data_IF_495621463167
#
_entry.id   IF_495621463167
#
_cell.length_a   1.000
_cell.length_b   1.000
_cell.length_c   1.000
_cell.angle_alpha   90.00
_cell.angle_beta   90.00
_cell.angle_gamma   90.00
#
_symmetry.space_group_name_H-M   'P 1'
#
loop_
_entity.id
_entity.type
_entity.pdbx_description
1 polymer ?
#
# COMPACT_ATOMS: atom_id res chain seq x y z
N UNK A 1 43.73 0.69 -11.87
CA UNK A 1 42.37 -0.13 -11.53
C UNK A 1 41.22 0.13 -10.88
N UNK A 2 39.79 0.78 -10.79
CA UNK A 2 39.35 0.98 -10.07
C UNK A 2 37.82 -0.37 -10.20
N UNK A 3 37.73 -1.02 -9.17
CA UNK A 3 37.25 -1.74 -8.45
C UNK A 3 35.12 -1.32 -9.01
N UNK A 4 34.58 -1.75 -9.76
CA UNK A 4 33.08 -1.45 -10.23
C UNK A 4 32.07 -1.93 -8.88
N UNK A 5 31.30 -0.73 -8.46
CA UNK A 5 30.23 -0.81 -7.25
C UNK A 5 28.96 -1.76 -8.40
N UNK A 6 28.84 -2.70 -7.37
CA UNK A 6 27.51 -3.52 -7.49
C UNK A 6 26.39 -2.87 -7.57
N UNK A 7 25.71 -3.39 -8.47
CA UNK A 7 23.96 -3.41 -8.86
C UNK A 7 22.94 -3.47 -7.31
N UNK A 8 22.70 -2.23 -6.93
CA UNK A 8 20.97 -2.71 -6.05
C UNK A 8 20.94 -1.34 -4.84
N UNK A 9 21.39 -0.86 -5.48
CA UNK A 9 20.30 0.53 -4.68
C UNK A 9 19.37 0.30 -4.39
N UNK A 10 18.48 -0.13 -3.22
CA UNK A 10 17.20 -0.23 -2.92
C UNK A 10 16.51 1.08 -3.02
N UNK A 11 15.46 1.32 -3.70
CA UNK A 11 14.61 2.32 -4.17
C UNK A 11 13.39 2.02 -3.50
N UNK A 12 14.02 3.14 -2.00
CA UNK A 12 12.83 3.52 -1.29
C UNK A 12 11.70 4.40 -1.84
N UNK A 13 10.50 3.81 -1.46
CA UNK A 13 9.08 4.31 -2.52
C UNK A 13 9.27 5.37 -0.39
N UNK A 14 9.25 6.72 -1.13
CA UNK A 14 9.39 7.47 -0.43
C UNK A 14 7.80 7.59 0.85
N UNK A 15 7.60 7.18 1.71
CA UNK A 15 6.32 7.50 2.50
C UNK A 15 6.10 9.07 2.35
N UNK A 16 5.09 10.04 2.73
CA UNK A 16 5.00 10.73 3.10
C UNK A 16 5.58 11.19 4.99
N UNK A 17 6.53 10.71 5.27
CA UNK A 17 7.18 11.45 6.53
C UNK A 17 7.59 12.92 6.15
N UNK A 18 6.26 13.36 6.62
CA UNK A 18 6.87 14.55 7.03
C UNK A 18 7.77 14.77 7.83
N UNK A 19 8.84 14.20 8.26
CA UNK A 19 9.89 14.52 9.08
C UNK A 19 10.09 15.88 9.06
N UNK A 20 9.99 16.92 9.70
CA UNK A 20 10.31 18.20 10.18
C UNK A 20 11.63 17.85 10.63
N UNK A 21 12.27 18.41 10.27
CA UNK A 21 14.02 18.18 11.10
C UNK A 21 13.60 18.20 12.33
N UNK A 22 13.94 17.47 13.28
CA UNK A 22 13.55 17.40 14.63
C UNK A 22 13.67 18.26 15.73
N UNK A 23 12.83 19.59 15.37
CA UNK A 23 12.59 20.67 16.44
C UNK A 23 11.08 21.37 15.71
N UNK A 24 10.64 20.87 14.84
CA UNK A 24 9.36 22.04 14.26
C UNK A 24 8.37 20.81 13.50
N UNK A 25 8.03 19.76 14.63
CA UNK A 25 7.00 18.78 14.11
C UNK A 25 5.55 19.55 14.10
N UNK A 26 5.50 20.44 13.39
CA UNK A 26 3.51 20.47 13.00
C UNK A 26 2.99 19.34 14.00
N UNK A 27 2.04 20.00 14.77
CA UNK A 27 1.61 18.79 15.86
C UNK A 27 0.23 18.59 14.78
N UNK A 28 0.07 17.61 13.61
CA UNK A 28 -1.32 17.43 12.83
C UNK A 28 -2.10 16.47 14.27
N UNK A 29 -3.32 16.53 13.93
CA UNK A 29 -4.29 16.14 14.69
C UNK A 29 -4.36 13.96 14.66
N UNK A 30 -4.39 13.31 15.45
CA UNK A 30 -4.62 12.51 14.93
C UNK A 30 -6.19 11.44 15.26
N UNK A 31 -6.74 10.81 14.24
CA UNK A 31 -7.79 10.27 14.35
C UNK A 31 -7.75 8.12 14.22
N UNK A 32 -8.62 8.04 15.06
CA UNK A 32 -8.56 6.65 15.04
C UNK A 32 -9.39 5.81 14.49
N UNK A 33 -9.20 4.44 13.83
CA UNK A 33 -10.78 3.84 12.86
C UNK A 33 -10.93 2.48 13.28
N UNK A 34 -11.86 2.28 13.67
CA UNK A 34 -12.45 1.05 14.07
C UNK A 34 -11.82 -0.03 12.55
N UNK A 35 -11.40 -1.51 13.01
CA UNK A 35 -11.12 -2.50 11.55
C UNK A 35 -12.55 -2.19 11.22
N UNK A 36 -13.02 -2.35 9.84
CA UNK A 36 -13.96 -2.38 8.93
C UNK A 36 -14.76 -0.81 8.59
N UNK A 37 -14.16 0.36 9.31
CA UNK A 37 -15.01 1.24 9.03
C UNK A 37 -13.88 1.82 7.86
N UNK A 38 -14.90 2.77 7.68
CA UNK A 38 -14.18 3.77 6.64
C UNK A 38 -13.65 5.19 7.11
N UNK A 39 -12.02 5.22 6.25
CA UNK A 39 -11.55 6.94 7.52
C UNK A 39 -12.11 7.55 6.24
N UNK A 40 -12.64 7.40 4.72
CA UNK A 40 -13.47 8.21 4.13
C UNK A 40 -13.92 7.59 3.26
N UNK A 41 -15.10 8.11 2.50
CA UNK A 41 -15.56 7.40 0.99
C UNK A 41 -15.85 7.92 0.09
N UNK A 42 -15.62 7.52 -1.19
CA UNK A 42 -15.74 7.79 -2.07
C UNK A 42 -16.98 9.15 -2.59
N UNK A 43 -16.39 9.74 -3.30
CA UNK A 43 -17.28 10.90 -3.71
C UNK A 43 -17.18 12.15 -2.51
N UNK A 44 -16.88 11.77 -1.43
CA UNK A 44 -16.27 13.19 -0.50
C UNK A 44 -15.57 14.17 -0.55
N UNK A 45 -15.81 15.17 -0.88
CA UNK A 45 -14.72 16.45 -0.46
C UNK A 45 -13.44 16.21 0.24
N UNK A 46 -12.50 16.73 -0.60
CA UNK A 46 -11.36 16.11 0.07
C UNK A 46 -10.77 17.19 1.26
N UNK A 47 -11.25 16.99 1.85
CA UNK A 47 -10.50 17.99 3.27
C UNK A 47 -9.25 17.94 3.45
N UNK A 48 -8.56 16.49 3.62
CA UNK A 48 -7.11 16.15 4.41
C UNK A 48 -6.79 15.11 3.32
N UNK A 49 -5.25 14.98 3.67
CA UNK A 49 -4.39 13.73 3.46
C UNK A 49 -4.33 13.00 4.47
N UNK A 50 -3.87 12.14 4.90
CA UNK A 50 -4.03 11.31 6.04
C UNK A 50 -2.90 10.04 5.84
N UNK A 51 -1.67 10.02 6.54
CA UNK A 51 -0.46 9.11 6.74
C UNK A 51 -0.98 8.17 7.88
N UNK A 52 -0.61 6.84 7.69
CA UNK A 52 -0.98 5.69 8.66
C UNK A 52 0.15 6.05 9.23
N UNK A 53 0.17 6.20 11.05
CA UNK A 53 0.48 5.77 11.76
C UNK A 53 0.67 4.26 12.62
N UNK A 54 -0.46 3.50 12.50
CA UNK A 54 -0.23 2.21 12.67
C UNK A 54 -1.63 1.17 12.12
N UNK A 55 -1.72 0.51 12.26
CA UNK A 55 -2.62 -0.34 11.17
C UNK A 55 -1.89 -0.33 10.09
N UNK A 56 -3.50 -1.07 8.88
CA UNK A 56 -3.41 -0.66 7.55
C UNK A 56 -4.91 -0.54 7.17
N UNK A 57 -4.92 0.03 5.64
CA UNK A 57 -5.99 0.25 5.25
C UNK A 57 -6.00 -0.43 3.53
N UNK A 58 -6.80 -0.27 3.08
CA UNK A 58 -7.46 -0.72 1.80
C UNK A 58 -8.09 0.29 1.42
N UNK A 59 -7.65 0.82 -0.17
CA UNK A 59 -8.40 1.58 -0.83
C UNK A 59 -9.59 0.48 -1.55
N UNK A 60 -10.61 1.10 -1.84
CA UNK A 60 -11.88 0.16 -2.61
C UNK A 60 -12.41 1.14 -3.90
N UNK A 61 -12.24 0.86 -5.25
CA UNK A 61 -13.05 1.83 -5.94
C UNK A 61 -14.41 0.47 -6.74
N UNK A 62 -15.16 1.50 -6.61
CA UNK A 62 -16.36 1.17 -7.71
C UNK A 62 -16.67 1.63 -8.94
N UNK A 63 -17.35 0.80 -9.60
CA UNK A 63 -17.62 0.65 -10.97
C UNK A 63 -18.43 -0.06 -11.40
N UNK A 64 -19.50 1.16 -11.97
CA UNK A 64 -20.68 0.83 -12.43
C UNK A 64 -20.71 -0.90 -13.14
N UNK A 65 -22.05 -1.09 -12.49
CA UNK A 65 -22.29 -2.28 -13.42
C UNK A 65 -23.05 -1.98 -14.82
N UNK A 66 -22.19 -3.19 -16.24
CA UNK A 66 -23.29 -2.57 -16.69
C UNK A 66 -25.11 -3.00 -16.89
N UNK A 67 -25.33 -3.27 -15.76
CA UNK A 67 -27.08 -3.38 -15.73
C UNK A 67 -26.88 -2.79 -14.94
N UNK A 68 -28.04 -1.28 -14.63
CA UNK A 68 -28.64 -0.37 -13.11
C UNK A 68 -29.01 -0.74 -12.21
N UNK A 69 -29.42 -2.26 -12.77
CA UNK A 69 -30.42 -2.91 -11.25
C UNK A 69 -29.19 -3.74 -10.15
N UNK A 70 -27.94 -4.00 -10.94
CA UNK A 70 -26.86 -4.57 -10.49
C UNK A 70 -25.87 -4.29 -9.18
N UNK A 71 -25.56 -4.39 -7.80
CA UNK A 71 -24.77 -4.17 -7.27
C UNK A 71 -23.94 -3.71 -7.91
N UNK A 72 -23.07 -2.44 -7.51
CA UNK A 72 -21.67 -1.74 -8.42
C UNK A 72 -20.30 -3.09 -7.79
N UNK A 73 -20.15 -3.31 -8.90
CA UNK A 73 -18.61 -4.04 -8.52
C UNK A 73 -17.78 -3.41 -7.54
N UNK A 74 -17.12 -3.96 -6.58
CA UNK A 74 -16.04 -3.30 -5.86
C UNK A 74 -14.62 -3.92 -6.09
N UNK A 75 -13.61 -3.01 -6.48
CA UNK A 75 -12.57 -3.47 -6.28
C UNK A 75 -11.08 -2.81 -5.73
N UNK A 76 -10.39 -3.61 -5.26
CA UNK A 76 -9.66 -3.32 -3.92
C UNK A 76 -8.24 -2.81 -5.18
N UNK A 77 -7.95 -1.19 -4.97
CA UNK A 77 -6.95 -0.80 -5.55
C UNK A 77 -5.64 -1.00 -5.06
N UNK A 78 -5.61 -0.51 -4.21
CA UNK A 78 -4.33 -0.43 -2.98
C UNK A 78 -4.48 -0.71 -1.87
N UNK A 79 -3.36 -1.23 -0.90
CA UNK A 79 -3.34 -1.06 0.53
C UNK A 79 -2.59 -0.51 0.65
N UNK A 80 -2.51 0.20 2.51
CA UNK A 80 -1.67 1.45 2.45
C UNK A 80 -1.44 0.64 4.01
N UNK A 81 0.15 0.69 4.26
CA UNK A 81 0.65 0.48 5.23
C UNK A 81 1.17 1.75 6.04
N UNK A 82 1.89 1.08 7.30
CA UNK A 82 2.17 2.32 8.06
C UNK A 82 3.02 3.23 7.14
N UNK A 83 3.48 4.33 7.31
CA UNK A 83 3.71 5.65 7.16
C UNK A 83 3.17 5.88 5.32
N UNK A 84 2.42 4.71 4.37
CA UNK A 84 1.98 5.66 3.83
C UNK A 84 0.79 6.58 3.80
N UNK A 85 0.69 7.02 2.49
CA UNK A 85 -0.24 8.19 2.29
C UNK A 85 -1.70 7.64 1.83
N UNK A 86 -2.83 8.10 2.33
CA UNK A 86 -3.92 7.96 1.89
C UNK A 86 -4.60 9.98 0.88
N UNK A 87 -5.30 9.46 0.34
CA UNK A 87 -6.29 10.72 -0.06
C UNK A 87 -5.68 11.46 -1.12
N UNK A 88 -4.61 10.94 -1.73
CA UNK A 88 -3.73 11.54 -2.71
C UNK A 88 -4.81 11.39 -4.60
N UNK A 89 -5.65 10.53 -4.40
CA UNK A 89 -6.32 10.10 -5.31
C UNK A 89 -7.82 11.49 -5.89
N UNK A 90 -7.69 12.06 -4.42
CA UNK A 90 -8.42 13.40 -4.75
C UNK A 90 -7.74 14.54 -5.22
N UNK A 91 -6.55 14.64 -4.89
CA UNK A 91 -6.04 15.80 -5.49
C UNK A 91 -6.44 16.33 -6.61
N UNK A 92 -6.47 15.80 -7.75
CA UNK A 92 -7.02 16.28 -9.14
C UNK A 92 -8.08 16.80 -9.12
N UNK A 93 -9.66 16.27 -8.55
CA UNK A 93 -10.69 16.22 -9.04
C UNK A 93 -11.60 16.85 -7.11
N UNK A 94 -10.97 17.17 -6.36
CA UNK A 94 -11.31 17.66 -5.00
C UNK A 94 -12.35 16.96 -4.14
N UNK A 95 -12.19 15.41 -4.80
CA UNK A 95 -13.18 14.40 -4.04
C UNK A 95 -12.49 13.00 -4.08
N UNK A 96 -12.57 12.44 -2.73
CA UNK A 96 -12.21 10.71 -3.07
C UNK A 96 -12.57 10.40 -4.12
N UNK A 97 -11.58 9.58 -4.64
CA UNK A 97 -12.28 8.57 -6.32
C UNK A 97 -12.76 7.24 -5.94
N UNK A 98 -11.68 6.67 -4.14
CA UNK A 98 -11.92 5.52 -3.93
C UNK A 98 -12.52 5.61 -1.73
N UNK A 99 -13.22 4.51 -1.81
CA UNK A 99 -13.38 4.42 -0.11
C UNK A 99 -12.19 3.91 0.58
N UNK A 100 -11.28 4.51 1.61
CA UNK A 100 -10.29 3.89 2.49
C UNK A 100 -10.87 3.04 3.39
N UNK A 101 -11.02 1.84 3.78
CA UNK A 101 -11.38 0.94 4.55
C UNK A 101 -10.33 0.53 5.24
N UNK A 102 -10.35 0.46 6.83
CA UNK A 102 -9.22 -0.05 8.41
C UNK A 102 -9.48 -1.63 7.86
N UNK A 103 -8.13 -2.22 7.49
CA UNK A 103 -8.21 -3.32 7.51
C UNK A 103 -7.55 -4.12 9.28
N UNK A 104 -7.27 -3.34 9.73
CA UNK A 104 -7.35 -3.20 11.99
C UNK A 104 -7.70 -2.34 12.57
N UNK A 105 -7.93 -2.25 13.71
CA UNK A 105 -7.57 -0.75 14.25
C UNK A 105 -6.65 -0.58 14.22
N UNK A 106 -6.85 1.04 13.41
CA UNK A 106 -6.02 1.75 12.65
C UNK A 106 -6.11 3.28 13.24
N UNK A 107 -4.45 3.98 13.66
CA UNK A 107 -4.44 5.53 13.86
C UNK A 107 -3.92 6.27 12.68
N UNK A 108 -4.25 6.90 12.03
CA UNK A 108 -4.13 8.15 11.09
C UNK A 108 -3.37 9.43 11.48
N UNK A 109 -3.10 10.18 11.03
CA UNK A 109 -2.01 11.49 10.91
C UNK A 109 -3.12 12.48 10.03
N UNK A 110 -3.77 13.56 10.09
CA UNK A 110 -4.62 13.91 9.48
C UNK A 110 -3.76 15.49 9.04
N UNK A 111 -3.42 15.98 7.89
CA UNK A 111 -3.18 16.75 7.00
C UNK A 111 -4.34 17.51 6.27
N UNK A 112 -4.21 18.94 6.76
CA UNK A 112 -5.59 19.46 5.68
C UNK A 112 -4.69 20.26 4.46
N UNK A 113 -5.82 19.91 3.57
CA UNK A 113 -5.13 20.10 1.85
C UNK A 113 -5.33 21.50 1.79
N UNK A 114 -5.34 22.66 2.40
CA UNK A 114 -5.72 23.97 2.28
C UNK A 114 -4.30 24.29 3.51
N UNK A 115 -3.67 23.64 3.99
CA UNK A 115 -2.09 24.51 4.04
C UNK A 115 -0.44 23.46 2.85
N UNK A 116 -1.07 22.14 2.22
CA UNK A 116 -0.14 21.62 1.37
C UNK A 116 0.60 22.70 0.65
N UNK A 117 0.03 23.82 0.12
CA UNK A 117 0.55 24.51 -0.99
C UNK A 117 1.13 25.63 -0.68
N UNK A 118 1.02 26.27 0.48
CA UNK A 118 1.90 27.15 1.46
C UNK A 118 2.96 26.52 2.03
N UNK A 119 2.79 25.25 2.42
CA UNK A 119 3.91 24.52 3.00
C UNK A 119 5.00 23.97 1.66
N UNK A 120 4.72 23.44 0.97
CA UNK A 120 5.57 23.33 -0.57
C UNK A 120 6.18 24.40 -1.27
N UNK A 121 5.51 25.85 -0.76
CA UNK A 121 5.96 27.09 -1.22
C UNK A 121 7.60 27.67 -0.32
N UNK A 122 6.97 27.14 0.91
CA UNK A 122 7.82 28.26 1.98
C UNK A 122 9.03 26.53 2.46
N UNK A 123 8.75 25.19 2.21
CA UNK A 123 9.63 24.08 2.58
C UNK A 123 10.12 23.38 1.46
N UNK A 124 11.21 23.47 0.71
CA UNK A 124 11.06 22.38 -0.39
C UNK A 124 11.74 21.23 -0.50
N UNK A 125 12.15 20.81 1.35
CA UNK A 125 12.22 19.29 1.19
C UNK A 125 10.64 18.88 1.33
N UNK A 126 9.32 19.47 1.66
CA UNK A 126 7.83 19.11 1.31
C UNK A 126 7.54 18.72 0.24
N UNK A 127 8.40 19.81 -0.92
CA UNK A 127 7.87 19.56 -2.49
C UNK A 127 8.34 18.59 -3.00
N UNK A 128 9.46 18.07 -2.54
CA UNK A 128 10.58 16.97 -3.14
C UNK A 128 9.65 15.73 -2.65
N UNK A 129 9.51 15.68 -1.31
CA UNK A 129 8.58 14.73 -0.49
C UNK A 129 7.26 14.08 -1.55
N UNK A 130 6.31 15.35 -1.83
CA UNK A 130 5.60 14.73 -2.40
C UNK A 130 4.95 14.63 -3.53
N UNK A 131 6.13 14.85 -4.01
CA UNK A 131 6.58 14.97 -5.66
C UNK A 131 6.96 13.42 -5.99
N UNK A 132 8.18 12.77 -5.01
CA UNK A 132 8.32 11.45 -5.40
C UNK A 132 7.32 10.48 -5.11
N UNK A 133 6.59 10.98 -3.78
CA UNK A 133 5.41 10.01 -3.74
C UNK A 133 3.90 9.58 -4.76
N UNK A 134 3.73 10.82 -5.52
CA UNK A 134 3.46 10.93 -6.36
C UNK A 134 3.64 10.08 -7.54
N UNK A 135 5.05 10.31 -7.84
CA UNK A 135 5.77 9.45 -8.83
C UNK A 135 5.59 7.94 -8.55
N UNK A 136 5.97 7.74 -7.01
CA UNK A 136 6.05 6.43 -6.71
C UNK A 136 4.56 5.33 -6.80
N UNK A 137 2.96 6.61 -6.77
CA UNK A 137 2.34 5.59 -7.01
C UNK A 137 1.93 5.52 -8.23
N UNK A 138 2.51 6.32 -9.70
CA UNK A 138 1.78 6.76 -10.72
C UNK A 138 3.03 5.12 -11.56
N UNK A 139 4.52 4.79 -10.56
CA UNK A 139 4.90 3.35 -11.17
C UNK A 139 4.35 2.46 -10.19
N UNK A 140 3.90 2.72 -9.47
CA UNK A 140 2.65 1.51 -8.39
C UNK A 140 1.88 0.91 -9.72
N UNK A 141 0.99 1.80 -10.06
CA UNK A 141 0.01 1.60 -11.04
C UNK A 141 0.30 1.21 -12.37
N UNK A 142 1.53 1.39 -12.93
CA UNK A 142 2.16 0.95 -13.59
C UNK A 142 2.22 -0.16 -13.92
N UNK A 143 2.92 -0.88 -12.72
CA UNK A 143 3.29 -2.51 -12.76
C UNK A 143 2.39 -2.92 -12.35
N UNK A 144 0.96 -2.46 -11.59
CA UNK A 144 -0.01 -3.33 -11.30
C UNK A 144 -0.62 -3.97 -12.56
N UNK A 145 -0.88 -2.91 -13.36
CA UNK A 145 -1.51 -2.73 -14.84
C UNK A 145 -0.62 -3.73 -15.67
N UNK A 146 0.80 -3.67 -15.34
CA UNK A 146 1.46 -4.47 -16.04
C UNK A 146 0.88 -6.27 -15.51
N UNK A 147 1.33 -6.24 -13.99
CA UNK A 147 0.72 -7.38 -13.48
C UNK A 147 -0.44 -8.50 -13.83
N UNK A 148 -1.32 -7.05 -13.66
CA UNK A 148 -2.59 -7.78 -14.15
C UNK A 148 -3.18 -7.98 -15.46
N UNK A 149 -2.28 -7.91 -16.65
CA UNK A 149 -2.44 -7.57 -18.26
C UNK A 149 -1.57 -8.59 -18.36
N UNK A 150 -0.61 -9.29 -17.53
CA UNK A 150 0.11 -10.51 -18.59
C UNK A 150 1.08 -11.55 -17.32
N UNK A 151 0.81 -11.39 -16.03
CA UNK A 151 1.24 -12.38 -15.12
C UNK A 151 0.07 -13.24 -14.68
N UNK A 152 1.09 -14.76 -14.92
CA UNK A 152 -0.06 -15.71 -14.61
C UNK A 152 -0.17 -15.96 -13.29
N UNK A 153 -1.32 -16.12 -12.65
CA UNK A 153 -1.87 -15.74 -11.00
C UNK A 153 -0.33 -16.52 -9.51
N UNK A 154 0.43 -17.33 -10.26
CA UNK A 154 1.56 -17.50 -9.35
C UNK A 154 2.42 -16.52 -8.83
N UNK A 155 2.60 -15.99 -9.90
CA UNK A 155 3.59 -14.64 -10.35
C UNK A 155 3.02 -13.37 -9.57
N UNK A 156 1.96 -13.19 -9.86
CA UNK A 156 0.89 -12.31 -9.47
C UNK A 156 1.27 -12.18 -7.77
N UNK A 157 0.87 -13.41 -7.20
CA UNK A 157 1.20 -13.86 -5.60
C UNK A 157 2.29 -13.88 -5.14
N UNK A 158 3.15 -14.13 -6.31
CA UNK A 158 4.65 -14.03 -5.61
C UNK A 158 5.28 -12.19 -5.63
N UNK A 159 4.79 -11.87 -6.67
CA UNK A 159 5.25 -10.51 -6.82
C UNK A 159 4.65 -9.69 -5.61
N UNK A 160 3.16 -9.45 -5.31
CA UNK A 160 2.64 -9.20 -4.37
C UNK A 160 3.18 -9.42 -2.72
N UNK A 161 3.53 -10.65 -2.39
CA UNK A 161 4.44 -11.10 -1.12
C UNK A 161 6.17 -10.37 -1.31
N UNK A 162 6.43 -10.11 -2.07
CA UNK A 162 7.87 -9.12 -2.50
C UNK A 162 7.59 -8.04 -2.33
N UNK A 163 6.51 -7.40 -2.99
CA UNK A 163 6.40 -5.76 -2.68
C UNK A 163 5.79 -5.42 -1.33
N UNK A 164 5.23 -6.71 -0.64
CA UNK A 164 4.18 -6.08 0.61
C UNK A 164 5.53 -6.33 1.71
N UNK A 165 6.75 -7.11 1.86
CA UNK A 165 7.79 -7.40 2.49
C UNK A 165 8.71 -6.25 2.30
N UNK A 166 8.73 -5.55 0.84
CA UNK A 166 9.97 -4.27 0.59
C UNK A 166 9.27 -3.18 1.48
N UNK A 167 7.86 -3.19 1.62
CA UNK A 167 7.08 -1.97 1.98
C UNK A 167 7.18 -2.21 3.62
N UNK A 168 7.13 -3.36 3.96
CA UNK A 168 7.40 -3.79 5.62
C UNK A 168 8.97 -3.59 5.88
N UNK A 169 9.82 -4.12 5.43
CA UNK A 169 11.17 -3.42 5.78
C UNK A 169 11.36 -2.37 5.80
N UNK A 170 10.57 -1.22 4.83
CA UNK A 170 11.05 0.24 4.75
C UNK A 170 9.78 1.08 6.05
N UNK A 171 9.04 0.68 6.29
CA UNK A 171 8.27 1.08 7.74
C UNK A 171 9.10 0.89 8.95
N UNK A 172 9.87 0.44 9.35
CA UNK A 172 10.69 0.06 10.52
C UNK A 172 9.84 -0.65 11.60
N UNK A 173 8.43 -1.53 10.58
CA UNK A 173 7.74 -2.34 11.47
C UNK A 173 8.54 -3.89 11.83
N UNK A 174 9.52 -3.73 11.44
CA UNK A 174 10.78 -5.17 11.34
C UNK A 174 11.12 -5.37 13.47
N UNK A 175 10.64 -6.15 14.28
CA UNK A 175 11.61 -5.94 15.35
C UNK A 175 12.53 -7.17 14.66
N UNK A 176 13.79 -6.88 15.11
CA UNK A 176 14.96 -6.85 14.44
C UNK A 176 15.04 -8.39 14.55
N UNK A 177 14.60 -9.40 14.76
CA UNK A 177 14.72 -10.63 14.71
C UNK A 177 13.72 -11.69 14.28
N UNK A 178 12.46 -11.17 13.40
CA UNK A 178 11.49 -12.09 12.86
C UNK A 178 10.79 -11.93 11.20
N UNK A 179 11.26 -12.40 10.65
CA UNK A 179 10.51 -12.97 9.05
C UNK A 179 9.55 -12.58 8.87
N UNK A 180 8.44 -12.75 10.07
CA UNK A 180 6.94 -12.67 10.45
C UNK A 180 6.18 -11.80 10.39
N UNK A 181 5.55 -11.96 9.56
CA UNK A 181 4.68 -10.32 9.38
C UNK A 181 3.15 -11.64 9.27
N UNK A 182 1.99 -10.62 9.80
CA UNK A 182 0.62 -10.93 9.92
C UNK A 182 0.01 -10.31 8.86
N UNK A 183 -0.24 -10.85 7.87
CA UNK A 183 -1.41 -10.20 6.93
C UNK A 183 -2.68 -9.83 6.93
N UNK A 184 -2.81 -8.17 7.28
CA UNK A 184 -3.56 -7.47 7.52
C UNK A 184 -4.84 -7.66 6.66
N UNK A 185 -5.23 -8.08 5.34
CA UNK A 185 -5.90 -8.52 4.89
C UNK A 185 -6.00 -9.76 4.35
N UNK A 186 -7.35 -10.00 3.77
CA UNK A 186 -7.94 -11.45 3.61
C UNK A 186 -7.79 -11.75 2.23
N UNK A 187 -7.71 -13.61 1.85
CA UNK A 187 -7.62 -13.73 0.74
C UNK A 187 -8.70 -13.36 -0.02
N UNK A 188 -9.82 -12.59 -0.01
CA UNK A 188 -10.29 -12.39 -0.58
C UNK A 188 -10.44 -10.62 -0.90
N UNK A 189 -9.71 -9.92 -0.35
CA UNK A 189 -9.01 -8.39 -0.65
C UNK A 189 -7.84 -8.82 -1.54
N UNK A 190 -6.87 -9.92 -1.33
CA UNK A 190 -5.89 -10.01 -2.25
C UNK A 190 -6.48 -10.34 -3.14
N UNK A 191 -7.47 -11.16 -3.37
CA UNK A 191 -8.27 -11.93 -4.72
C UNK A 191 -8.40 -10.45 -5.40
N UNK A 192 -9.48 -9.62 -4.71
CA UNK A 192 -9.91 -8.59 -5.62
C UNK A 192 -8.59 -7.68 -5.99
N UNK A 193 -7.37 -7.89 -5.15
CA UNK A 193 -6.35 -6.90 -5.91
C UNK A 193 -5.70 -7.39 -6.74
N UNK A 194 -5.44 -8.78 -7.45
CA UNK A 194 -4.69 -9.18 -7.70
C UNK A 194 -5.54 -9.99 -9.44
N UNK A 195 -6.52 -9.59 -9.20
CA UNK A 195 -7.83 -9.83 -10.75
C UNK A 195 -8.24 -11.78 -10.23
N UNK A 196 -8.30 -12.00 -9.16
CA UNK A 196 -7.50 -13.52 -8.62
C UNK A 196 -9.20 -13.84 -8.07
N UNK A 197 -9.67 -15.23 -7.85
CA UNK A 197 -10.72 -15.73 -6.97
C UNK A 197 -9.59 -15.64 -5.53
N UNK A 198 -10.31 -15.81 -4.52
CA UNK A 198 -9.71 -16.22 -3.07
C UNK A 198 -9.83 -17.39 -3.46
N UNK A 199 -10.16 -18.35 -3.96
CA UNK A 199 -9.71 -19.72 -3.83
C UNK A 199 -8.45 -20.01 -4.80
N UNK A 200 -8.05 -18.88 -6.00
CA UNK A 200 -7.14 -19.14 -6.44
C UNK A 200 -5.73 -18.47 -5.57
N UNK A 201 -5.47 -17.84 -4.67
CA UNK A 201 -4.84 -17.01 -3.88
C UNK A 201 -4.80 -17.76 -3.29
N UNK A 202 -5.53 -18.63 -2.64
CA UNK A 202 -5.52 -19.48 -1.48
C UNK A 202 -4.78 -20.78 -2.14
N UNK A 203 -4.99 -21.28 -3.53
CA UNK A 203 -3.87 -22.24 -4.17
C UNK A 203 -2.55 -22.08 -4.59
N UNK A 204 -2.33 -20.44 -4.75
CA UNK A 204 -1.26 -20.03 -5.13
C UNK A 204 -0.11 -20.17 -3.43
N UNK A 205 -0.69 -19.43 -2.84
CA UNK A 205 0.09 -19.62 -1.81
C UNK A 205 0.00 -20.81 -0.96
N UNK A 206 -0.51 -22.16 -1.17
CA UNK A 206 0.43 -23.26 -0.84
C UNK A 206 1.21 -23.87 -1.87
N UNK A 207 0.83 -23.18 -3.21
CA UNK A 207 1.79 -23.16 -3.87
C UNK A 207 3.54 -23.18 -3.54
N UNK A 208 3.38 -21.81 -3.62
CA UNK A 208 4.46 -21.23 -2.68
C UNK A 208 5.19 -21.83 -1.33
N UNK A 209 4.16 -22.17 -0.50
CA UNK A 209 4.62 -23.09 0.66
C UNK A 209 5.01 -24.69 0.53
N UNK A 210 4.92 -25.50 -0.46
CA UNK A 210 5.33 -26.89 -1.17
C UNK A 210 6.88 -26.01 -1.73
N UNK A 211 6.39 -25.36 -2.69
CA UNK A 211 7.81 -24.97 -3.52
C UNK A 211 8.73 -24.61 -2.06
N UNK A 212 8.84 -23.89 -0.98
CA UNK A 212 9.36 -23.92 -0.04
C UNK A 212 9.72 -22.30 0.01
N UNK A 213 9.56 -21.34 -0.60
CA UNK A 213 9.98 -19.94 -1.43
C UNK A 213 8.94 -19.22 0.30
N UNK A 214 7.93 -19.66 0.73
CA UNK A 214 7.32 -18.85 2.23
C UNK A 214 7.01 -20.24 2.86
N UNK A 215 6.78 -19.89 4.26
CA UNK A 215 5.68 -20.54 5.33
C UNK A 215 4.70 -19.77 5.67
N UNK A 216 3.23 -20.28 5.79
CA UNK A 216 2.01 -20.08 5.94
C UNK A 216 1.69 -20.41 7.00
N UNK A 217 0.97 -19.80 7.98
CA UNK A 217 0.05 -20.23 9.39
C UNK A 217 -0.67 -19.20 9.41
N UNK A 218 -2.43 -19.70 8.66
CA UNK A 218 -3.62 -18.80 8.55
C UNK A 218 -3.03 -17.34 8.08
N UNK A 219 -2.69 -16.04 8.63
CA UNK A 219 -1.95 -14.93 8.38
C UNK A 219 -0.71 -14.45 8.76
N UNK A 220 -0.15 -15.25 9.42
CA UNK A 220 0.84 -15.17 9.78
C UNK A 220 2.14 -15.50 7.91
N UNK A 221 2.91 -14.93 7.60
CA UNK A 221 3.78 -15.24 6.33
C UNK A 221 4.80 -14.95 7.10
N UNK A 222 6.14 -15.94 6.59
CA UNK A 222 7.04 -15.84 6.56
C UNK A 222 7.84 -16.00 4.99
N UNK A 223 9.05 -14.81 4.68
CA UNK A 223 9.56 -15.82 3.29
C UNK A 223 10.98 -16.27 3.81
N UNK A 224 10.68 -17.88 3.27
CA UNK A 224 12.07 -18.46 3.59
C UNK A 224 12.77 -18.64 2.85
N UNK A 225 12.52 -18.11 1.41
CA UNK A 225 13.71 -17.99 0.93
C UNK A 225 13.58 -17.20 -0.77
N UNK A 226 14.02 -16.16 -0.31
CA UNK A 226 13.48 -14.65 -1.34
C UNK A 226 14.06 -14.97 -1.83
N UNK A 227 15.26 -15.44 -2.37
CA UNK A 227 15.79 -15.30 -4.21
C UNK A 227 14.60 -16.37 -5.15
N UNK A 228 14.42 -17.45 -4.10
CA UNK A 228 13.57 -18.26 -4.61
C UNK A 228 12.26 -17.86 -5.34
N UNK A 229 11.66 -16.88 -4.53
CA UNK A 229 10.02 -15.80 -4.45
C UNK A 229 10.65 -15.19 -5.17
N UNK A 230 11.89 -14.24 -5.59
CA UNK A 230 12.48 -13.51 -6.72
C UNK A 230 12.71 -14.52 -7.77
N UNK A 231 12.54 -15.22 -7.74
CA UNK A 231 12.46 -15.95 -9.28
C UNK A 231 11.16 -16.59 -9.56
N UNK A 232 10.40 -16.44 -9.25
CA UNK A 232 8.79 -17.17 -9.29
C UNK A 232 8.12 -15.86 -9.40
N UNK A 233 8.41 -14.78 -8.80
CA UNK A 233 8.09 -13.08 -9.49
C UNK A 233 8.43 -12.60 -10.40
#
# INVERSE_FOLDING_TARGET
MATPAGPGARHHVPALHVHFTDTDALPFPTRSIARGDALYCAGEPLRSLYTVQSGCFKSVAAYPSANDDAVPHAQVTAFHLIDETLGLDGICTGHHESDAIALEDSVVRIMPVGILEPLCREYAPMQHALLAIMSAEIVRAARLALMLGTMPALVRVAAFLLDLSMRFDASGARPDTFDDVILPMTRADIGSYLGLELETVSRMLSKLQREGAISLHGRQLRIVDRTRLERIG
#
